data_IF_513336537479
#
_entry.id   IF_513336537479
#
_cell.length_a   1.000
_cell.length_b   1.000
_cell.length_c   1.000
_cell.angle_alpha   90.00
_cell.angle_beta   90.00
_cell.angle_gamma   90.00
#
_symmetry.space_group_name_H-M   'P 1'
#
loop_
_entity.id
_entity.type
_entity.pdbx_description
1 polymer ?
#
# COMPACT_ATOMS: atom_id res chain seq x y z
N UNK A 1 -1.80 -38.91 -53.88
CA UNK A 1 -2.84 -37.37 -53.46
C UNK A 1 -1.94 -36.43 -52.25
N UNK A 2 -1.20 -35.98 -53.05
CA UNK A 2 -0.55 -35.07 -51.77
C UNK A 2 -1.74 -33.69 -51.63
N UNK A 3 -1.80 -33.52 -49.95
CA UNK A 3 -2.27 -32.38 -49.71
C UNK A 3 -1.36 -30.83 -49.21
N UNK A 4 -1.37 -29.89 -50.17
CA UNK A 4 -0.64 -28.74 -49.89
C UNK A 4 -1.90 -28.02 -48.85
N UNK A 5 -0.47 -28.42 -47.65
CA UNK A 5 -0.83 -27.48 -46.84
C UNK A 5 -0.24 -25.70 -47.17
N UNK A 6 -1.54 -25.21 -47.27
CA UNK A 6 -1.56 -23.66 -47.95
C UNK A 6 -0.87 -22.48 -46.15
N UNK A 7 0.54 -22.04 -46.52
CA UNK A 7 1.09 -21.42 -45.35
C UNK A 7 0.18 -19.94 -45.64
N UNK A 8 -0.05 -19.63 -44.79
CA UNK A 8 -1.10 -18.07 -44.89
C UNK A 8 0.34 -17.19 -44.33
N UNK A 9 0.29 -16.19 -44.72
CA UNK A 9 1.59 -15.38 -44.12
C UNK A 9 1.04 -14.08 -42.92
N UNK A 10 2.03 -14.33 -41.95
CA UNK A 10 1.97 -13.90 -40.67
C UNK A 10 0.59 -12.86 -40.83
N UNK A 11 -0.43 -13.11 -39.86
CA UNK A 11 -1.49 -11.77 -39.41
C UNK A 11 -0.78 -10.91 -38.42
N UNK A 12 -0.44 -9.75 -38.87
CA UNK A 12 -0.16 -8.75 -37.37
C UNK A 12 -1.36 -9.02 -36.75
N UNK A 13 -1.36 -9.49 -35.33
CA UNK A 13 -2.37 -9.51 -34.31
C UNK A 13 -2.60 -7.72 -34.68
N UNK A 14 -3.93 -7.61 -34.29
CA UNK A 14 -4.14 -6.14 -34.43
C UNK A 14 -4.26 -5.97 -32.79
N UNK A 15 -3.00 -5.04 -32.57
CA UNK A 15 -2.94 -4.67 -31.13
C UNK A 15 -3.94 -3.68 -30.54
N UNK A 16 -4.53 -2.96 -30.99
CA UNK A 16 -5.89 -2.29 -30.98
C UNK A 16 -6.89 -3.33 -30.34
N UNK A 17 -6.89 -4.58 -31.04
CA UNK A 17 -8.15 -5.05 -30.46
C UNK A 17 -7.91 -6.21 -29.44
N UNK A 18 -6.39 -6.56 -29.31
CA UNK A 18 -5.83 -7.19 -28.11
C UNK A 18 -6.27 -6.17 -26.65
N UNK A 19 -5.46 -4.89 -27.34
CA UNK A 19 -5.82 -4.01 -25.77
C UNK A 19 -7.05 -3.59 -24.94
N UNK A 20 -8.17 -2.98 -26.63
CA UNK A 20 -9.54 -3.16 -26.21
C UNK A 20 -10.05 -4.21 -25.10
N UNK A 21 -9.61 -5.25 -25.80
CA UNK A 21 -10.24 -6.63 -25.05
C UNK A 21 -9.83 -6.78 -23.68
N UNK A 22 -8.61 -6.56 -23.06
CA UNK A 22 -7.86 -6.81 -21.88
C UNK A 22 -8.86 -5.35 -21.22
N UNK A 23 -8.80 -4.12 -21.65
CA UNK A 23 -9.13 -3.46 -21.02
C UNK A 23 -10.81 -3.89 -20.55
N UNK A 24 -11.56 -4.44 -21.39
CA UNK A 24 -13.16 -4.41 -21.03
C UNK A 24 -13.03 -5.75 -20.31
N UNK A 25 -12.54 -6.21 -20.22
CA UNK A 25 -12.44 -7.45 -19.07
C UNK A 25 -12.31 -7.44 -17.77
N UNK A 26 -12.04 -5.82 -17.49
CA UNK A 26 -11.70 -5.47 -16.21
C UNK A 26 -10.58 -6.46 -15.15
N UNK A 27 -9.46 -6.82 -16.58
CA UNK A 27 -8.83 -7.44 -15.33
C UNK A 27 -7.94 -6.24 -14.22
N UNK A 28 -7.30 -5.54 -14.06
CA UNK A 28 -6.63 -4.73 -13.74
C UNK A 28 -7.51 -4.10 -11.97
N UNK A 29 -5.92 -4.42 -11.50
CA UNK A 29 -6.50 -4.04 -10.10
C UNK A 29 -5.62 -3.22 -9.70
N UNK A 30 -6.03 -2.23 -8.11
CA UNK A 30 -5.04 -1.66 -7.45
C UNK A 30 -4.27 -2.82 -6.55
N UNK A 31 -3.44 -2.98 -6.52
CA UNK A 31 -2.65 -4.01 -5.77
C UNK A 31 -2.23 -3.73 -4.68
N UNK A 32 -1.12 -2.91 -5.17
CA UNK A 32 -0.29 -2.72 -3.23
C UNK A 32 0.08 -0.76 -3.70
N UNK A 33 0.20 -0.47 -2.91
CA UNK A 33 1.25 0.65 -2.72
C UNK A 33 2.75 0.51 -1.73
N UNK A 34 3.87 0.87 -2.68
CA UNK A 34 5.08 0.90 -1.76
C UNK A 34 5.53 2.18 -0.89
N UNK A 35 5.69 1.81 -0.14
CA UNK A 35 6.94 3.01 0.91
C UNK A 35 8.36 2.64 1.13
N UNK A 36 8.91 3.33 1.10
CA UNK A 36 10.49 2.93 2.33
C UNK A 36 10.56 3.05 3.47
N UNK A 37 10.82 2.48 4.16
CA UNK A 37 11.36 2.24 5.63
C UNK A 37 12.56 2.14 5.57
N UNK A 38 13.03 2.97 7.24
CA UNK A 38 14.20 2.64 7.71
C UNK A 38 14.45 1.60 8.49
N UNK A 39 13.37 1.06 9.39
CA UNK A 39 13.41 -0.02 9.95
C UNK A 39 12.70 -0.76 10.34
N UNK A 40 12.63 -2.08 9.70
CA UNK A 40 11.93 -2.97 9.36
C UNK A 40 10.91 -3.64 10.54
N UNK A 41 11.83 -3.48 11.85
CA UNK A 41 11.46 -4.13 13.48
C UNK A 41 10.52 -2.95 13.91
N UNK A 42 10.82 -2.09 13.55
CA UNK A 42 10.03 -0.27 13.71
C UNK A 42 8.42 -0.55 13.30
N UNK A 43 8.57 -0.62 12.06
CA UNK A 43 7.32 -0.28 10.60
C UNK A 43 7.03 -1.47 11.00
N UNK A 44 7.11 -2.90 11.01
CA UNK A 44 6.30 -4.15 11.28
C UNK A 44 5.63 -3.89 12.25
N UNK A 45 6.26 -3.77 13.57
CA UNK A 45 5.06 -3.54 14.65
C UNK A 45 4.36 -2.40 14.50
N UNK A 46 4.59 -1.29 14.12
CA UNK A 46 3.36 -0.65 14.06
C UNK A 46 2.19 -0.96 12.70
N UNK A 47 2.34 -1.29 11.52
CA UNK A 47 1.12 -1.88 10.87
C UNK A 47 0.96 -3.18 11.46
N UNK A 48 1.52 -4.14 12.31
CA UNK A 48 0.59 -5.29 13.14
C UNK A 48 0.06 -5.35 13.95
N UNK A 49 0.88 -4.71 15.38
CA UNK A 49 0.54 -4.44 16.32
C UNK A 49 -0.51 -3.30 16.73
N UNK A 50 -0.52 -2.32 16.04
CA UNK A 50 -1.47 -1.13 15.93
C UNK A 50 -2.31 -1.34 15.03
N UNK A 51 -1.97 -0.92 13.72
CA UNK A 51 -3.19 -1.17 12.83
C UNK A 51 -3.41 -2.61 12.73
N UNK A 52 -3.40 -3.89 12.77
CA UNK A 52 -3.84 -4.80 13.16
C UNK A 52 -3.54 -5.71 11.66
N UNK A 53 -2.39 -5.31 10.82
CA UNK A 53 -2.42 -6.01 9.43
C UNK A 53 -1.69 -6.96 9.60
N UNK A 54 -1.52 -7.80 8.78
CA UNK A 54 -0.95 -9.41 8.75
C UNK A 54 -0.15 -9.41 7.59
N UNK A 55 0.93 -9.37 7.79
CA UNK A 55 1.99 -9.64 6.98
C UNK A 55 1.60 -11.36 6.14
N UNK A 56 1.36 -10.79 5.18
CA UNK A 56 1.51 -11.68 3.97
C UNK A 56 2.16 -12.30 2.94
N UNK A 57 3.40 -11.72 3.05
CA UNK A 57 4.86 -12.12 2.46
C UNK A 57 5.97 -11.50 2.86
N UNK A 58 7.44 -11.89 2.56
CA UNK A 58 8.50 -11.15 2.36
C UNK A 58 9.25 -11.82 1.26
N UNK A 59 9.93 -10.83 0.65
CA UNK A 59 10.83 -11.28 -0.44
C UNK A 59 12.24 -10.53 -0.27
N UNK A 60 13.27 -10.85 -0.05
CA UNK A 60 14.49 -10.28 -0.41
C UNK A 60 15.22 -10.49 -1.42
N UNK A 61 15.76 -9.25 -1.52
CA UNK A 61 16.58 -9.20 -3.01
C UNK A 61 18.22 -8.37 -2.49
N UNK A 62 18.68 -10.27 -2.82
CA UNK A 62 19.85 -9.97 -2.41
C UNK A 62 20.71 -9.03 -2.96
N UNK A 63 20.79 -9.63 -4.18
CA UNK A 63 21.34 -8.86 -5.38
C UNK A 63 21.17 -7.16 -5.45
N UNK A 64 20.20 -6.13 -4.80
CA UNK A 64 19.70 -5.26 -5.01
C UNK A 64 20.07 -5.08 -3.56
N UNK A 65 20.43 -5.57 -2.50
CA UNK A 65 20.00 -5.47 -1.10
C UNK A 65 19.01 -4.84 -0.56
N UNK A 66 18.08 -4.94 -0.51
CA UNK A 66 16.42 -4.59 0.06
C UNK A 66 15.84 -6.06 0.30
N UNK A 67 14.91 -5.83 0.98
CA UNK A 67 13.62 -6.80 1.53
C UNK A 67 12.27 -6.11 1.45
N UNK A 68 11.14 -6.70 0.97
CA UNK A 68 9.94 -6.29 0.75
C UNK A 68 9.19 -7.08 1.80
N UNK A 69 8.24 -6.22 2.42
CA UNK A 69 7.55 -6.72 3.28
C UNK A 69 5.93 -6.72 3.21
N UNK A 70 4.58 -7.59 2.43
CA UNK A 70 3.59 -6.91 2.38
C UNK A 70 2.55 -7.49 3.44
N UNK A 71 1.49 -6.63 3.80
CA UNK A 71 0.92 -6.25 4.92
C UNK A 71 -0.49 -5.83 4.05
N UNK A 72 -1.56 -6.72 4.87
CA UNK A 72 -2.83 -6.60 4.25
C UNK A 72 -3.99 -6.83 5.80
N UNK A 73 -5.01 -6.15 5.50
CA UNK A 73 -5.87 -6.57 6.63
C UNK A 73 -7.05 -8.07 6.21
N UNK A 74 -7.11 -9.15 7.13
CA UNK A 74 -7.30 -10.24 6.64
C UNK A 74 -9.23 -10.45 6.60
N UNK A 75 -9.83 -9.27 7.01
CA UNK A 75 -11.32 -9.45 6.86
C UNK A 75 -11.80 -8.96 5.43
N UNK A 76 -11.03 -8.54 4.14
CA UNK A 76 -12.03 -8.56 3.10
C UNK A 76 -11.93 -9.90 2.88
N UNK A 77 -12.62 -9.80 1.60
CA UNK A 77 -13.49 -10.90 0.92
C UNK A 77 -12.81 -11.63 0.28
N UNK A 78 -11.61 -10.65 -0.12
CA UNK A 78 -10.34 -11.96 -1.18
C UNK A 78 -9.29 -12.35 -0.41
N UNK A 79 -9.65 -12.81 1.02
CA UNK A 79 -8.70 -13.28 1.75
C UNK A 79 -7.70 -14.51 1.36
N UNK A 80 -8.12 -15.22 0.57
CA UNK A 80 -7.89 -16.20 -0.13
C UNK A 80 -6.43 -16.15 -1.35
N UNK A 81 -5.81 -16.25 -1.06
CA UNK A 81 -4.29 -15.81 -1.42
C UNK A 81 -3.58 -15.16 -1.56
N UNK A 82 -2.11 -15.41 -2.05
CA UNK A 82 -0.68 -14.57 -1.93
C UNK A 82 -1.25 -12.82 -1.98
N UNK A 83 -0.04 -11.89 -2.21
CA UNK A 83 -0.40 -10.45 -1.58
C UNK A 83 -0.63 -10.29 -3.09
N UNK A 84 -0.48 -10.64 -4.03
CA UNK A 84 -0.38 -10.46 -5.67
C UNK A 84 -1.82 -10.49 -6.13
N UNK A 85 -3.02 -11.41 -5.19
CA UNK A 85 -4.13 -11.43 -5.56
C UNK A 85 -5.20 -10.57 -4.59
N UNK A 86 -4.70 -9.74 -4.20
CA UNK A 86 -5.32 -8.85 -3.25
C UNK A 86 -5.49 -7.51 -3.70
N UNK A 87 -6.34 -6.32 -2.98
CA UNK A 87 -6.12 -4.67 -3.08
C UNK A 87 -5.84 -4.69 -2.04
N UNK A 88 -5.64 -3.33 -1.72
CA UNK A 88 -4.96 -2.34 -0.62
C UNK A 88 -4.33 -3.18 0.37
N UNK A 89 -3.42 -4.03 -0.47
CA UNK A 89 -1.65 -4.28 0.34
C UNK A 89 -0.90 -2.92 0.19
N UNK A 90 -0.47 -2.93 1.46
CA UNK A 90 0.84 -2.09 1.71
C UNK A 90 1.65 -2.82 1.61
N UNK A 91 3.35 -1.88 0.72
CA UNK A 91 4.59 -3.19 0.41
C UNK A 91 5.67 -1.98 1.38
N UNK A 92 6.58 -2.29 2.37
CA UNK A 92 7.36 -1.97 2.85
C UNK A 92 8.69 -2.40 2.26
N UNK A 93 9.37 -1.60 1.49
CA UNK A 93 10.40 -1.93 1.48
C UNK A 93 11.88 -1.35 2.34
N UNK A 94 12.36 -2.38 2.95
CA UNK A 94 13.91 -1.86 3.51
C UNK A 94 15.26 -1.97 2.72
N UNK A 95 15.80 -0.83 2.57
CA UNK A 95 17.21 -0.87 2.07
C UNK A 95 17.95 -1.46 3.25
N UNK A 96 18.79 -2.47 2.94
CA UNK A 96 19.57 -3.47 4.11
C UNK A 96 20.97 -1.95 4.65
N UNK A 97 20.44 -1.82 6.04
CA UNK A 97 21.44 -0.89 6.39
C UNK A 97 21.15 0.98 7.28
N UNK A 98 19.95 1.19 6.41
CA UNK A 98 19.30 2.02 7.07
C UNK A 98 18.92 1.95 8.28
N UNK A 99 18.51 1.35 8.76
CA UNK A 99 18.60 1.16 10.44
C UNK A 99 19.41 1.14 11.42
N UNK A 100 20.29 1.17 11.18
CA UNK A 100 21.61 1.42 11.67
C UNK A 100 23.32 3.04 10.93
N UNK A 101 22.93 3.45 9.95
CA UNK A 101 22.78 4.44 9.89
C UNK A 101 23.03 5.59 10.61
N UNK A 102 23.87 6.09 11.15
CA UNK A 102 23.62 6.40 11.81
C UNK A 102 23.38 8.52 11.32
N UNK A 103 23.53 8.72 10.12
CA UNK A 103 23.25 9.59 8.66
C UNK A 103 22.25 9.99 8.23
N UNK A 104 21.56 8.72 8.21
CA UNK A 104 20.44 8.10 7.50
C UNK A 104 19.37 9.38 8.57
N UNK A 105 19.30 10.13 7.81
CA UNK A 105 18.04 11.29 8.14
C UNK A 105 16.11 11.40 7.81
N UNK A 106 16.21 10.14 7.17
CA UNK A 106 14.82 9.12 6.91
C UNK A 106 14.35 9.86 5.65
N UNK A 107 13.47 8.69 4.64
CA UNK A 107 12.88 9.21 3.51
C UNK A 107 11.59 10.50 3.71
N UNK A 108 11.60 11.19 2.36
CA UNK A 108 11.17 12.06 1.81
C UNK A 108 9.57 11.68 1.95
N UNK A 109 8.48 11.83 2.67
CA UNK A 109 7.30 11.30 2.66
C UNK A 109 6.74 12.15 1.64
N UNK A 110 6.48 13.06 1.01
CA UNK A 110 6.19 13.90 0.16
C UNK A 110 4.67 15.02 0.82
N UNK A 111 5.23 15.15 1.39
CA UNK A 111 4.04 16.23 2.57
C UNK A 111 5.16 17.59 3.00
N UNK A 112 6.41 17.67 2.59
CA UNK A 112 6.93 18.82 2.55
C UNK A 112 7.25 19.06 1.58
N UNK A 113 8.02 20.11 1.09
CA UNK A 113 8.34 20.77 -0.28
C UNK A 113 9.89 19.85 -0.86
N UNK A 114 9.82 20.00 -2.13
CA UNK A 114 8.78 19.50 -3.02
C UNK A 114 7.65 18.35 -3.22
N UNK A 115 6.04 19.27 -2.87
CA UNK A 115 5.49 17.94 -2.58
C UNK A 115 5.19 17.01 -3.71
N UNK A 116 4.58 15.98 -2.94
CA UNK A 116 4.48 14.61 -4.18
C UNK A 116 3.63 14.31 -3.55
N UNK A 117 4.17 12.58 -3.22
CA UNK A 117 3.18 11.38 -2.75
C UNK A 117 2.22 12.30 -1.41
N UNK A 118 0.82 11.88 -1.17
CA UNK A 118 0.01 12.50 0.11
C UNK A 118 0.17 11.55 0.97
N UNK A 119 -0.53 11.19 0.71
CA UNK A 119 -1.07 9.43 2.12
C UNK A 119 -2.02 7.98 1.46
N UNK A 120 -1.70 7.43 2.52
CA UNK A 120 -2.96 6.41 2.00
C UNK A 120 -4.28 6.53 3.01
N UNK A 121 -5.35 6.15 2.46
CA UNK A 121 -6.63 5.78 3.24
C UNK A 121 -6.90 4.32 4.22
N UNK A 122 -7.35 4.37 5.53
CA UNK A 122 -8.15 3.26 6.20
C UNK A 122 -8.86 3.71 6.88
N UNK A 123 -10.41 3.16 6.23
CA UNK A 123 -11.37 3.04 6.61
C UNK A 123 -11.69 2.18 7.76
N UNK A 124 -12.40 2.57 8.97
CA UNK A 124 -12.88 2.39 10.22
C UNK A 124 -14.45 2.23 10.35
N UNK A 125 -15.48 1.51 11.28
CA UNK A 125 -16.66 1.53 12.01
C UNK A 125 -16.59 3.25 12.31
N UNK A 126 -15.38 3.07 13.35
CA UNK A 126 -16.18 4.14 14.20
C UNK A 126 -14.62 5.60 14.35
N UNK A 127 -14.63 6.11 13.90
CA UNK A 127 -13.39 6.99 13.85
C UNK A 127 -13.15 7.33 15.05
N UNK A 128 -14.31 8.01 16.09
CA UNK A 128 -13.80 8.53 17.49
C UNK A 128 -13.47 7.32 18.89
N UNK A 129 -13.65 6.34 18.35
CA UNK A 129 -13.14 5.26 18.60
C UNK A 129 -11.77 4.83 18.52
N UNK A 130 -11.46 4.72 17.23
CA UNK A 130 -10.64 4.39 16.57
C UNK A 130 -8.94 5.32 17.37
N UNK A 131 -9.66 6.71 16.78
CA UNK A 131 -8.77 7.63 17.72
C UNK A 131 -8.31 7.83 18.37
N UNK A 132 -9.59 7.40 19.92
CA UNK A 132 -8.73 6.71 21.02
C UNK A 132 -7.65 5.67 21.05
N UNK A 133 -8.31 4.58 20.49
CA UNK A 133 -7.56 3.61 20.58
C UNK A 133 -5.99 4.55 20.50
N UNK A 134 -5.77 5.15 19.06
CA UNK A 134 -5.03 5.33 18.24
C UNK A 134 -3.81 6.52 19.41
N UNK A 135 -4.57 7.25 20.08
CA UNK A 135 -3.70 7.92 20.61
C UNK A 135 -3.63 7.14 22.35
N UNK A 136 -3.98 6.23 22.99
CA UNK A 136 -3.81 5.02 23.75
C UNK A 136 -2.28 4.58 23.19
N UNK A 137 -2.36 3.98 22.05
CA UNK A 137 -0.64 3.53 22.09
C UNK A 137 0.03 4.29 21.35
N UNK A 138 -0.28 5.86 21.78
CA UNK A 138 0.83 6.94 21.59
C UNK A 138 0.98 6.62 19.81
N UNK A 139 0.30 6.53 19.12
CA UNK A 139 0.52 7.40 17.97
C UNK A 139 0.82 8.76 17.49
N UNK A 140 1.40 9.05 16.25
CA UNK A 140 1.95 10.83 16.12
C UNK A 140 0.38 10.76 15.34
N UNK A 141 -0.72 12.05 15.76
CA UNK A 141 -1.02 12.63 15.30
C UNK A 141 -0.60 14.04 14.09
N UNK A 142 -0.95 13.32 13.06
CA UNK A 142 -0.67 15.20 11.91
C UNK A 142 -1.57 15.88 12.31
N UNK A 143 -3.18 15.37 12.22
CA UNK A 143 -4.39 15.88 12.62
C UNK A 143 -5.44 15.22 13.08
N UNK A 144 -6.14 15.82 14.52
CA UNK A 144 -6.70 15.21 15.08
C UNK A 144 -8.43 15.51 14.81
N UNK A 145 -9.12 14.78 14.66
CA UNK A 145 -10.71 14.87 14.77
C UNK A 145 -11.09 16.51 15.12
N UNK A 146 -10.79 17.28 15.87
CA UNK A 146 -10.83 18.00 16.61
C UNK A 146 -10.56 19.79 15.46
N UNK A 147 -9.66 19.10 15.10
CA UNK A 147 -8.66 20.15 14.33
C UNK A 147 -8.84 20.03 12.71
N UNK A 148 -8.85 21.89 12.22
CA UNK A 148 -8.94 22.41 11.10
C UNK A 148 -10.71 21.74 10.64
N UNK A 149 -11.66 22.01 9.88
CA UNK A 149 -12.78 22.57 8.84
C UNK A 149 -13.23 21.16 8.86
N UNK A 150 -12.27 19.98 8.42
CA UNK A 150 -12.74 18.83 8.22
C UNK A 150 -12.62 17.61 9.72
N UNK A 151 -13.99 17.66 10.37
CA UNK A 151 -13.92 16.92 11.50
C UNK A 151 -13.83 15.45 12.07
N UNK A 152 -14.50 15.04 10.36
CA UNK A 152 -14.88 13.44 9.97
C UNK A 152 -13.56 12.71 9.90
N UNK A 153 -12.42 13.20 9.65
CA UNK A 153 -11.44 12.66 9.43
C UNK A 153 -10.11 13.11 10.10
N UNK A 154 -9.15 11.74 10.86
CA UNK A 154 -7.44 12.22 11.25
C UNK A 154 -6.77 11.86 10.14
N UNK A 155 -5.64 12.35 10.44
CA UNK A 155 -3.95 11.78 10.11
C UNK A 155 -3.48 11.44 10.91
N UNK A 156 -2.47 10.18 10.97
CA UNK A 156 -2.05 9.81 11.49
C UNK A 156 -0.69 9.97 11.10
N UNK A 157 0.66 9.45 11.50
CA UNK A 157 2.48 9.37 11.05
C UNK A 157 2.55 8.07 11.36
N UNK A 158 2.57 7.25 10.28
CA UNK A 158 3.94 5.83 10.14
C UNK A 158 5.24 6.23 11.41
N UNK A 159 6.20 5.07 11.46
CA UNK A 159 7.43 5.41 12.37
C UNK A 159 8.10 6.39 11.19
N UNK A 160 8.42 6.01 9.91
CA UNK A 160 9.07 6.77 8.94
C UNK A 160 8.54 8.58 8.41
N UNK A 161 7.14 8.55 9.36
CA UNK A 161 6.24 9.82 8.67
C UNK A 161 5.27 10.18 7.94
N UNK A 162 4.80 8.95 6.95
CA UNK A 162 3.96 9.02 5.60
C UNK A 162 2.56 9.47 6.54
N UNK A 163 1.96 9.60 5.67
CA UNK A 163 0.56 9.95 6.35
C UNK A 163 -0.43 8.92 6.10
N UNK A 164 -0.96 8.57 7.26
CA UNK A 164 -2.19 7.66 7.03
C UNK A 164 -3.86 8.34 7.49
N UNK A 165 -4.88 8.39 6.98
CA UNK A 165 -5.85 9.20 6.95
C UNK A 165 -6.68 8.19 7.37
N UNK A 166 -7.63 8.64 8.61
CA UNK A 166 -8.53 7.47 9.40
C UNK A 166 -9.70 8.25 9.10
N UNK A 167 -10.50 7.46 8.32
CA UNK A 167 -12.21 7.96 7.97
C UNK A 167 -12.75 6.87 7.99
N UNK A 168 -14.44 7.34 8.49
CA UNK A 168 -15.25 6.44 8.70
C UNK A 168 -16.17 5.95 7.09
N UNK A 169 -15.89 4.27 7.10
CA UNK A 169 -16.75 4.03 5.73
C UNK A 169 -18.22 4.31 5.19
N UNK A 170 -18.65 5.18 5.97
CA UNK A 170 -19.91 6.02 5.82
C UNK A 170 -19.72 7.60 5.53
N UNK A 171 -18.61 7.88 5.14
CA UNK A 171 -18.12 9.31 5.17
C UNK A 171 -19.37 9.69 4.10
N UNK A 172 -19.76 8.81 2.99
CA UNK A 172 -19.97 9.86 2.08
C UNK A 172 -21.84 9.50 1.57
N UNK A 173 -22.59 8.64 2.85
CA UNK A 173 -23.50 7.84 2.96
C UNK A 173 -24.41 9.41 2.98
#
# INVERSE_FOLDING_TARGET
MTSSREITPHGKVNSNKIMSHIASQQTFKLNHTMFRIKDPKVSLSFYQDVLGMKLLNTMEVEAAKFTNYFLGFTGSSDSSGGPLRREGVVELCHNWGTESDANFTGYHNGNKAPQGFGHIAITCDDVEKTCAYLEEKQVKFQKRLSEGSMKQIAFIQDPDGYWIEILGNNLFD
#
